data_IF_125333198049
#
_entry.id   IF_125333198049
#
_cell.length_a   1.000
_cell.length_b   1.000
_cell.length_c   1.000
_cell.angle_alpha   90.00
_cell.angle_beta   90.00
_cell.angle_gamma   90.00
#
_symmetry.space_group_name_H-M   'P 1'
#
loop_
_entity.id
_entity.type
_entity.pdbx_description
1 polymer ?
#
# COMPACT_ATOMS: atom_id res chain seq x y z
N UNK A 1 20.70 -18.27 12.72
CA UNK A 1 20.54 -18.05 10.96
C UNK A 1 19.34 -17.85 10.75
N UNK A 2 18.82 -16.65 10.35
CA UNK A 2 17.28 -16.39 9.67
C UNK A 2 17.20 -16.67 8.76
N UNK A 3 16.22 -17.02 7.82
CA UNK A 3 15.69 -17.04 6.25
C UNK A 3 14.99 -15.59 7.11
N UNK A 4 15.75 -14.35 6.11
CA UNK A 4 14.72 -12.77 5.98
C UNK A 4 13.82 -13.96 4.44
N UNK A 5 12.62 -13.98 4.88
CA UNK A 5 11.82 -13.98 3.59
C UNK A 5 12.08 -12.54 2.68
N UNK A 6 12.90 -12.55 1.50
CA UNK A 6 13.06 -11.32 0.65
C UNK A 6 11.52 -10.92 0.00
N UNK A 7 11.63 -9.34 0.91
CA UNK A 7 10.58 -8.55 0.28
C UNK A 7 10.76 -8.21 -1.29
N UNK A 8 9.87 -8.50 -1.66
CA UNK A 8 10.03 -7.86 -3.49
C UNK A 8 10.09 -7.12 -3.28
N UNK A 9 11.73 -6.43 -3.54
CA UNK A 9 12.15 -5.10 -3.89
C UNK A 9 11.42 -4.84 -5.40
N UNK A 10 11.13 -3.10 -5.57
CA UNK A 10 10.88 -2.55 -7.06
C UNK A 10 12.43 -2.51 -7.24
N UNK A 11 12.49 -3.00 -8.51
CA UNK A 11 13.70 -2.84 -9.63
C UNK A 11 13.44 -1.76 -10.20
N UNK A 12 14.16 -0.54 -10.34
CA UNK A 12 13.95 0.34 -11.33
C UNK A 12 15.29 0.89 -12.15
N UNK A 13 15.22 0.46 -13.48
CA UNK A 13 16.90 -0.07 -14.20
C UNK A 13 16.67 0.52 -15.50
N UNK A 14 17.54 1.27 -16.25
CA UNK A 14 17.78 1.79 -17.20
C UNK A 14 17.00 3.15 -17.67
N UNK A 15 16.61 4.21 -16.64
CA UNK A 15 16.25 5.01 -17.27
C UNK A 15 16.88 6.38 -16.76
N UNK A 16 17.25 6.78 -18.34
CA UNK A 16 18.20 7.78 -18.68
C UNK A 16 17.98 8.84 -18.52
N UNK A 17 16.98 9.19 -18.18
CA UNK A 17 16.45 10.27 -17.14
C UNK A 17 16.36 10.96 -15.78
N UNK A 18 16.90 9.87 -14.73
CA UNK A 18 17.50 10.13 -13.64
C UNK A 18 19.07 10.32 -13.71
N UNK A 19 19.16 11.43 -13.05
CA UNK A 19 20.41 12.47 -12.97
C UNK A 19 21.17 11.69 -11.88
N UNK A 20 22.79 11.26 -12.03
CA UNK A 20 23.54 11.01 -10.91
C UNK A 20 22.75 11.29 -9.31
N UNK A 21 22.81 12.97 -9.24
CA UNK A 21 22.33 13.82 -8.02
C UNK A 21 20.43 12.80 -7.81
N UNK A 22 20.19 12.61 -8.35
CA UNK A 22 18.57 11.88 -8.11
C UNK A 22 18.94 10.47 -7.87
N UNK A 23 19.52 9.77 -8.20
CA UNK A 23 19.81 8.26 -7.78
C UNK A 23 20.39 8.37 -6.27
N UNK A 24 21.56 9.74 -6.54
CA UNK A 24 22.28 9.40 -4.74
C UNK A 24 21.03 10.05 -4.12
N UNK A 25 19.93 10.93 -3.64
CA UNK A 25 19.21 11.45 -3.07
C UNK A 25 18.27 10.59 -3.07
N UNK A 26 17.69 9.18 -3.74
CA UNK A 26 16.67 8.91 -3.34
C UNK A 26 17.28 7.64 -2.75
N UNK A 27 18.61 7.00 -3.00
CA UNK A 27 19.32 5.86 -2.16
C UNK A 27 20.04 6.29 -0.79
N UNK A 28 19.90 7.92 -0.61
CA UNK A 28 20.25 8.38 0.65
C UNK A 28 19.02 8.74 1.33
N UNK A 29 17.72 8.84 0.56
CA UNK A 29 16.56 9.17 1.62
C UNK A 29 15.70 7.97 1.73
N UNK A 30 15.94 6.93 1.26
CA UNK A 30 15.11 5.72 1.12
C UNK A 30 16.29 4.50 1.83
N UNK A 31 17.33 4.54 2.63
CA UNK A 31 18.26 3.75 2.68
C UNK A 31 17.88 2.36 3.64
N UNK A 32 16.75 2.07 3.99
CA UNK A 32 15.72 0.93 5.09
C UNK A 32 15.23 0.36 3.54
N UNK A 33 14.72 0.86 2.14
CA UNK A 33 14.17 0.28 1.47
C UNK A 33 15.10 -0.52 0.72
N UNK A 34 14.88 -2.53 0.45
CA UNK A 34 15.67 -2.77 -0.83
C UNK A 34 15.66 -2.43 -2.42
N UNK A 35 15.59 -1.04 -2.43
CA UNK A 35 15.75 -0.80 -4.03
C UNK A 35 16.68 -1.14 -4.57
N UNK A 36 16.31 -1.84 -5.30
CA UNK A 36 17.29 -2.58 -6.57
C UNK A 36 17.39 -1.37 -7.39
N UNK A 37 17.97 0.01 -7.65
CA UNK A 37 17.82 1.39 -8.61
C UNK A 37 19.23 1.29 -9.18
N UNK A 38 19.06 1.76 -10.65
CA UNK A 38 20.18 1.68 -11.77
C UNK A 38 20.91 2.64 -11.18
N UNK A 39 22.27 2.14 -11.87
CA UNK A 39 23.74 2.54 -11.25
C UNK A 39 23.66 4.67 -12.64
N UNK A 40 24.57 5.37 -12.10
CA UNK A 40 24.20 6.44 -13.04
C UNK A 40 24.69 6.06 -14.62
N UNK A 41 24.29 6.75 -15.38
CA UNK A 41 24.59 6.03 -16.90
C UNK A 41 24.41 4.67 -17.37
N UNK A 42 23.60 3.88 -16.18
CA UNK A 42 22.73 3.06 -17.01
C UNK A 42 21.38 3.31 -17.92
N UNK A 43 21.17 2.70 -18.85
CA UNK A 43 20.31 2.61 -19.86
C UNK A 43 19.13 1.31 -19.80
N UNK A 44 18.01 1.73 -20.38
CA UNK A 44 17.37 0.46 -21.00
C UNK A 44 17.45 -0.09 -22.46
N UNK A 45 17.73 -1.40 -22.86
CA UNK A 45 17.51 -2.14 -23.73
C UNK A 45 16.19 -1.43 -24.66
N UNK A 46 15.73 -0.79 -25.52
CA UNK A 46 14.91 -0.76 -25.85
C UNK A 46 14.52 -1.65 -26.65
N UNK A 47 12.83 -1.96 -26.63
CA UNK A 47 12.26 -2.98 -27.53
C UNK A 47 11.22 -2.49 -28.98
N UNK A 48 11.21 -3.17 -29.42
CA UNK A 48 12.41 -3.52 -30.86
C UNK A 48 13.70 -2.84 -30.42
N UNK A 49 14.50 -3.65 -30.67
CA UNK A 49 15.91 -3.03 -30.96
C UNK A 49 16.53 -3.05 -31.95
N UNK A 50 16.28 -1.90 -32.86
CA UNK A 50 16.76 -1.74 -34.14
C UNK A 50 17.67 -0.84 -34.59
N UNK A 51 18.63 -0.17 -33.46
CA UNK A 51 19.45 0.69 -33.53
C UNK A 51 20.79 0.88 -32.17
N UNK A 52 21.73 1.02 -32.27
CA UNK A 52 22.52 1.23 -30.92
C UNK A 52 22.32 3.03 -30.50
N UNK A 53 21.82 3.55 -31.87
CA UNK A 53 21.74 5.28 -31.95
C UNK A 53 21.03 5.56 -30.52
N UNK A 54 19.89 4.65 -29.74
CA UNK A 54 19.51 4.70 -29.09
C UNK A 54 20.07 4.87 -27.62
N UNK A 55 21.33 4.30 -27.25
CA UNK A 55 21.95 3.78 -26.62
C UNK A 55 23.17 5.09 -26.52
N UNK A 56 23.33 5.93 -26.85
CA UNK A 56 24.23 7.14 -27.15
C UNK A 56 24.55 7.78 -25.88
N UNK A 57 25.29 7.83 -25.19
CA UNK A 57 25.90 8.53 -24.02
C UNK A 57 25.58 7.76 -23.03
N UNK A 58 25.54 6.10 -23.10
CA UNK A 58 24.95 4.73 -22.12
C UNK A 58 26.25 4.14 -21.81
N UNK A 59 26.85 4.23 -20.51
CA UNK A 59 27.64 2.91 -20.47
C UNK A 59 27.48 1.92 -20.21
N UNK A 60 26.22 1.57 -19.51
CA UNK A 60 26.26 0.00 -18.94
C UNK A 60 24.27 0.28 -19.99
N UNK A 61 23.92 -0.97 -19.87
CA UNK A 61 22.55 -1.11 -20.39
C UNK A 61 22.14 -2.60 -20.07
N UNK A 62 20.78 -2.28 -19.38
CA UNK A 62 19.72 -3.15 -18.30
C UNK A 62 18.65 -3.67 -19.28
N UNK A 63 18.49 -5.22 -19.80
CA UNK A 63 17.45 -5.25 -20.53
C UNK A 63 17.83 -6.65 -21.69
N UNK A 64 17.10 -6.58 -22.40
CA UNK A 64 16.77 -7.91 -23.06
C UNK A 64 16.93 -7.30 -24.36
N UNK A 65 18.06 -7.94 -25.06
CA UNK A 65 18.02 -6.98 -26.83
C UNK A 65 17.51 -8.42 -27.21
N UNK A 66 16.32 -8.02 -27.82
CA UNK A 66 15.39 -9.03 -28.98
C UNK A 66 16.00 -8.70 -30.32
N UNK A 67 16.50 -9.60 -31.42
CA UNK A 67 16.30 -9.42 -32.59
C UNK A 67 15.00 -10.36 -32.56
N UNK A 68 13.87 -10.24 -33.76
CA UNK A 68 12.93 -10.78 -33.99
C UNK A 68 13.28 -11.03 -35.56
N UNK A 69 12.31 -11.72 -36.68
CA UNK A 69 11.75 -11.95 -37.61
C UNK A 69 11.22 -10.85 -38.79
N UNK A 70 10.84 -9.74 -37.69
CA UNK A 70 10.57 -8.64 -38.24
C UNK A 70 11.44 -7.46 -38.31
N UNK A 71 12.71 -7.97 -37.96
CA UNK A 71 14.00 -6.79 -38.25
C UNK A 71 15.31 -7.48 -39.05
N UNK A 72 15.10 -6.69 -40.22
CA UNK A 72 16.11 -7.19 -41.29
C UNK A 72 17.27 -6.46 -41.23
N UNK A 73 17.45 -5.51 -40.47
CA UNK A 73 19.16 -5.27 -39.88
C UNK A 73 18.93 -4.13 -38.56
N UNK A 74 19.97 -4.31 -38.01
CA UNK A 74 20.10 -3.64 -36.71
C UNK A 74 21.25 -2.50 -37.36
N UNK A 75 20.77 -1.21 -36.69
CA UNK A 75 21.79 -0.42 -37.57
C UNK A 75 23.19 0.42 -36.07
N UNK A 76 24.22 0.42 -36.67
CA UNK A 76 25.21 0.57 -36.02
C UNK A 76 25.28 2.23 -35.46
N UNK A 77 25.63 3.11 -34.72
CA UNK A 77 25.74 4.29 -34.45
C UNK A 77 27.43 4.02 -34.53
N UNK A 78 28.26 5.43 -34.23
CA UNK A 78 29.79 5.61 -34.62
C UNK A 78 29.93 5.96 -32.91
N UNK A 79 29.44 6.54 -32.27
CA UNK A 79 29.35 7.21 -30.72
C UNK A 79 28.72 6.26 -30.03
N UNK A 80 28.64 4.94 -29.83
CA UNK A 80 28.36 3.81 -29.00
C UNK A 80 29.44 2.77 -29.60
N UNK A 81 30.22 2.37 -28.34
CA UNK A 81 31.07 1.60 -28.14
C UNK A 81 31.35 0.96 -26.73
N UNK A 82 31.72 -0.07 -26.65
CA UNK A 82 31.86 -0.23 -25.29
C UNK A 82 31.15 -0.76 -24.55
N UNK A 83 29.91 -1.39 -24.50
CA UNK A 83 28.48 -1.05 -23.57
C UNK A 83 28.78 -2.30 -22.72
N UNK A 84 28.31 -1.97 -21.38
CA UNK A 84 28.15 -3.40 -20.74
C UNK A 84 26.82 -3.87 -20.16
N UNK A 85 26.30 -5.04 -21.04
CA UNK A 85 25.13 -5.46 -21.20
C UNK A 85 24.94 -6.15 -19.49
N UNK A 86 23.95 -6.20 -19.48
CA UNK A 86 23.07 -6.81 -18.29
C UNK A 86 21.93 -7.16 -18.16
N UNK A 87 21.53 -8.65 -18.82
CA UNK A 87 20.69 -8.92 -19.02
C UNK A 87 20.51 -10.04 -19.81
N UNK A 88 19.70 -10.15 -20.89
CA UNK A 88 19.81 -11.16 -22.05
C UNK A 88 19.68 -11.19 -23.21
N UNK A 89 20.67 -11.91 -24.02
CA UNK A 89 20.50 -11.59 -25.42
C UNK A 89 19.53 -13.07 -26.24
N UNK A 90 18.76 -12.47 -27.17
CA UNK A 90 17.68 -13.72 -27.66
C UNK A 90 18.31 -12.92 -29.14
N UNK A 91 18.23 -13.62 -30.28
CA UNK A 91 18.56 -14.09 -31.60
C UNK A 91 17.88 -14.82 -31.87
N UNK A 92 16.32 -14.92 -32.32
CA UNK A 92 15.44 -16.19 -33.02
C UNK A 92 14.70 -15.78 -33.76
N UNK A 93 14.58 -16.68 -35.12
CA UNK A 93 14.20 -16.92 -35.95
C UNK A 93 14.21 -15.70 -36.73
N UNK A 94 15.41 -14.72 -37.06
CA UNK A 94 15.64 -13.63 -37.26
C UNK A 94 15.55 -13.80 -39.01
N UNK A 95 15.95 -12.91 -39.33
CA UNK A 95 16.12 -12.74 -40.85
C UNK A 95 17.90 -11.80 -41.60
N UNK A 96 18.40 -11.07 -40.13
CA UNK A 96 19.47 -10.38 -40.32
C UNK A 96 20.46 -11.36 -40.75
N UNK A 97 21.69 -10.92 -40.87
CA UNK A 97 23.22 -11.64 -41.88
C UNK A 97 24.21 -11.12 -41.47
N UNK A 98 23.63 -9.95 -40.62
CA UNK A 98 25.12 -8.80 -39.75
C UNK A 98 24.58 -8.86 -38.40
N UNK A 99 25.73 -9.46 -37.50
CA UNK A 99 25.33 -8.97 -35.78
C UNK A 99 26.48 -8.34 -35.38
N UNK A 100 27.13 -7.44 -36.60
CA UNK A 100 28.94 -6.90 -35.76
C UNK A 100 28.12 -5.64 -34.91
N UNK A 101 26.85 -5.44 -34.65
CA UNK A 101 26.32 -4.52 -33.27
C UNK A 101 26.94 -4.83 -32.05
N UNK A 102 26.54 -6.32 -32.27
CA UNK A 102 27.08 -7.04 -30.69
C UNK A 102 28.71 -6.85 -30.46
N UNK A 103 29.39 -6.30 -31.21
CA UNK A 103 31.00 -5.64 -31.02
C UNK A 103 31.05 -4.41 -30.20
N UNK A 104 29.25 -3.83 -30.14
CA UNK A 104 29.71 -2.65 -29.50
C UNK A 104 29.13 -2.63 -27.38
N UNK A 105 29.44 -4.18 -27.31
CA UNK A 105 28.99 -4.98 -26.01
C UNK A 105 30.06 -5.30 -25.80
N UNK A 106 31.11 -4.64 -24.76
CA UNK A 106 32.39 -5.11 -24.43
C UNK A 106 32.11 -5.89 -23.18
N UNK A 107 31.40 -6.09 -22.48
CA UNK A 107 31.04 -6.72 -21.21
C UNK A 107 29.77 -7.78 -21.29
N UNK A 108 29.09 -8.91 -21.15
CA UNK A 108 27.92 -8.97 -20.51
C UNK A 108 27.51 -10.32 -19.65
N UNK A 109 26.64 -9.89 -18.65
CA UNK A 109 26.18 -10.21 -17.35
C UNK A 109 24.85 -10.97 -17.46
N UNK A 110 24.52 -12.35 -17.90
CA UNK A 110 23.65 -13.01 -17.75
C UNK A 110 22.57 -12.82 -16.39
N UNK A 111 21.23 -12.02 -16.33
CA UNK A 111 20.61 -12.41 -15.38
C UNK A 111 19.27 -13.26 -15.56
N UNK A 112 18.88 -14.42 -14.51
CA UNK A 112 18.06 -14.89 -14.69
C UNK A 112 16.80 -14.24 -14.34
N UNK A 113 15.55 -14.74 -15.29
CA UNK A 113 14.65 -14.09 -15.66
C UNK A 113 14.42 -12.74 -16.40
N UNK A 114 15.43 -12.29 -17.02
CA UNK A 114 15.04 -11.41 -18.34
C UNK A 114 14.69 -11.76 -19.45
N UNK A 115 15.51 -13.20 -19.93
CA UNK A 115 15.11 -13.94 -21.13
C UNK A 115 13.38 -14.38 -20.95
N UNK A 116 12.50 -14.58 -20.00
CA UNK A 116 11.20 -14.32 -19.43
C UNK A 116 10.60 -13.63 -20.25
N UNK A 117 9.20 -14.31 -20.79
CA UNK A 117 8.39 -13.31 -22.03
C UNK A 117 7.43 -12.57 -21.48
N UNK A 118 7.60 -12.63 -19.68
CA UNK A 118 6.04 -12.37 -19.14
C UNK A 118 6.01 -11.42 -18.14
N UNK A 119 7.33 -10.49 -18.33
CA UNK A 119 7.88 -9.76 -17.16
C UNK A 119 8.27 -8.28 -16.99
N UNK A 120 8.61 -7.98 -18.44
CA UNK A 120 9.59 -7.06 -18.36
C UNK A 120 8.79 -5.44 -19.54
N UNK A 121 8.97 -4.38 -18.99
CA UNK A 121 7.72 -3.54 -19.35
C UNK A 121 9.18 -2.52 -20.17
N UNK A 122 8.46 -1.57 -21.09
CA UNK A 122 9.19 -0.51 -21.77
C UNK A 122 9.02 0.70 -20.63
N UNK A 123 9.49 1.86 -20.18
CA UNK A 123 10.28 3.17 -19.53
C UNK A 123 8.55 3.84 -20.73
N UNK A 124 8.21 4.83 -20.18
CA UNK A 124 7.36 5.75 -20.40
C UNK A 124 6.70 6.67 -19.51
N UNK A 125 5.84 7.65 -20.21
CA UNK A 125 5.03 8.77 -19.44
C UNK A 125 4.14 7.86 -18.50
N UNK A 126 4.29 8.07 -17.21
CA UNK A 126 3.07 7.65 -16.26
C UNK A 126 2.03 7.98 -16.26
N UNK A 127 1.07 7.82 -17.07
CA UNK A 127 -0.21 7.94 -16.68
C UNK A 127 -0.83 6.51 -16.54
N UNK A 128 -2.39 6.76 -16.42
CA UNK A 128 -2.94 5.75 -16.27
C UNK A 128 -3.04 4.63 -16.81
N UNK A 129 -2.85 4.83 -18.76
CA UNK A 129 -2.94 4.14 -19.44
C UNK A 129 -1.46 3.16 -19.57
N UNK A 130 -0.50 3.84 -19.27
CA UNK A 130 1.04 3.25 -18.83
C UNK A 130 0.90 2.55 -17.44
N UNK A 131 0.60 2.54 -16.67
CA UNK A 131 0.17 1.47 -15.48
C UNK A 131 -1.12 0.55 -15.62
N UNK A 132 -1.89 0.62 -16.78
CA UNK A 132 -2.47 -0.57 -17.23
C UNK A 132 -1.33 -1.41 -17.96
N UNK A 133 -0.87 -1.15 -18.75
CA UNK A 133 0.06 -1.84 -19.49
C UNK A 133 1.38 -2.88 -18.88
N UNK A 134 1.31 -1.99 -17.18
CA UNK A 134 2.46 -2.91 -16.86
C UNK A 134 2.03 -4.25 -15.93
N UNK A 135 0.59 -4.81 -16.49
CA UNK A 135 0.09 -6.13 -15.98
C UNK A 135 1.32 -6.80 -16.22
N UNK A 136 1.69 -7.93 -15.37
CA UNK A 136 2.77 -9.08 -15.71
C UNK A 136 4.05 -8.39 -15.44
N UNK A 137 4.21 -7.49 -15.12
CA UNK A 137 5.45 -6.78 -15.30
C UNK A 137 6.51 -6.60 -13.80
N UNK A 138 7.15 -7.11 -14.03
CA UNK A 138 8.75 -7.96 -12.82
C UNK A 138 10.01 -6.34 -13.05
N UNK A 139 10.01 -6.21 -14.39
CA UNK A 139 11.30 -5.44 -14.56
C UNK A 139 10.72 -4.45 -15.13
N UNK A 140 10.88 -3.08 -15.15
CA UNK A 140 10.63 -1.68 -16.09
C UNK A 140 12.15 -1.02 -16.50
N UNK A 141 12.11 -1.07 -17.74
CA UNK A 141 13.27 -0.60 -18.83
C UNK A 141 12.79 0.58 -19.75
N UNK A 142 13.44 1.52 -19.42
CA UNK A 142 13.47 2.58 -20.45
C UNK A 142 13.26 4.17 -19.73
N UNK A 143 12.92 5.13 -19.92
CA UNK A 143 12.83 6.19 -19.63
C UNK A 143 10.92 6.22 -18.58
N UNK A 144 11.38 6.34 -17.68
CA UNK A 144 10.06 6.59 -16.95
C UNK A 144 10.05 8.02 -16.51
N UNK A 145 9.00 8.82 -17.50
CA UNK A 145 8.43 10.32 -17.16
C UNK A 145 7.47 10.04 -16.01
N UNK A 146 7.80 10.35 -14.74
CA UNK A 146 6.88 10.44 -13.85
C UNK A 146 6.29 12.13 -13.86
N UNK A 147 5.17 12.54 -14.78
CA UNK A 147 4.70 13.61 -14.55
C UNK A 147 3.26 13.72 -13.68
N UNK A 148 3.20 14.51 -12.59
CA UNK A 148 2.15 14.55 -11.86
C UNK A 148 2.26 13.38 -10.43
N UNK A 149 3.56 12.71 -10.15
CA UNK A 149 3.28 11.59 -8.57
C UNK A 149 3.05 12.83 -7.54
N UNK A 150 3.98 14.07 -7.56
CA UNK A 150 3.62 15.49 -6.82
C UNK A 150 2.84 15.96 -7.21
N UNK A 151 1.15 15.51 -6.95
CA UNK A 151 0.13 16.87 -7.22
C UNK A 151 0.88 17.83 -5.98
N UNK A 152 1.28 18.96 -7.08
CA UNK A 152 1.61 20.55 -6.80
C UNK A 152 1.38 20.83 -5.46
N UNK A 153 0.03 20.89 -5.01
CA UNK A 153 0.06 20.98 -3.92
C UNK A 153 -0.60 19.96 -3.40
N UNK A 154 0.06 18.89 -2.46
CA UNK A 154 -0.67 18.06 -1.55
C UNK A 154 -1.22 19.00 -0.41
N UNK A 155 -0.87 20.46 -0.01
CA UNK A 155 -1.04 21.57 0.62
C UNK A 155 -2.31 22.01 0.71
N UNK A 156 -2.67 21.96 -0.68
CA UNK A 156 -4.26 22.41 -1.14
C UNK A 156 -5.28 21.32 -1.02
N UNK A 157 -4.95 19.67 -1.16
CA UNK A 157 -5.46 18.76 -0.72
C UNK A 157 -5.87 18.57 0.38
N UNK A 158 -4.78 18.78 1.22
CA UNK A 158 -4.85 19.53 2.88
C UNK A 158 -6.29 20.22 3.06
N UNK A 159 -6.14 21.37 2.52
CA UNK A 159 -6.97 22.57 3.16
C UNK A 159 -8.03 22.27 2.71
N UNK A 160 -8.59 21.81 1.19
CA UNK A 160 -9.71 21.75 0.74
C UNK A 160 -10.36 20.39 1.25
N UNK A 161 -9.53 19.62 2.10
CA UNK A 161 -9.93 18.68 3.43
C UNK A 161 -10.17 19.03 4.59
N UNK A 162 -9.33 20.11 5.17
CA UNK A 162 -9.42 20.28 6.30
C UNK A 162 -10.80 20.18 7.53
N UNK A 163 -11.91 20.38 6.97
CA UNK A 163 -12.80 20.40 7.63
C UNK A 163 -13.01 18.63 8.04
N UNK A 164 -13.18 17.56 6.74
CA UNK A 164 -13.01 16.19 6.72
C UNK A 164 -11.73 15.79 8.21
N UNK A 165 -10.49 16.20 7.97
CA UNK A 165 -9.29 16.02 8.46
C UNK A 165 -9.75 16.81 10.22
N UNK A 166 -10.25 17.78 10.67
CA UNK A 166 -10.22 17.60 11.99
C UNK A 166 -11.71 17.27 12.42
N UNK A 167 -12.74 17.04 12.14
CA UNK A 167 -14.05 16.41 12.65
C UNK A 167 -14.15 14.73 12.08
N UNK A 168 -13.80 14.33 11.28
CA UNK A 168 -14.39 13.23 10.63
C UNK A 168 -12.87 12.29 10.60
N UNK A 169 -11.80 12.77 10.17
CA UNK A 169 -10.33 11.43 10.62
C UNK A 169 -10.55 10.68 11.46
N UNK A 170 -10.25 9.31 11.11
CA UNK A 170 -10.18 8.11 12.22
C UNK A 170 -8.83 8.45 13.27
N UNK A 171 -8.69 9.11 14.20
CA UNK A 171 -7.46 9.39 14.92
C UNK A 171 -7.15 7.77 15.44
N UNK A 172 -5.67 7.85 15.37
CA UNK A 172 -4.58 6.43 15.27
C UNK A 172 -4.00 6.42 16.28
N UNK A 173 -3.70 5.74 17.04
CA UNK A 173 -2.24 5.51 18.09
C UNK A 173 -1.28 5.24 17.27
N UNK A 174 -0.34 5.70 17.69
CA UNK A 174 0.79 5.89 17.39
C UNK A 174 1.54 4.50 17.43
N UNK A 175 2.67 3.97 16.86
CA UNK A 175 3.19 2.77 16.70
C UNK A 175 2.33 1.49 16.85
N UNK A 176 2.78 0.44 15.67
CA UNK A 176 1.83 -1.05 15.52
C UNK A 176 1.87 -1.91 17.08
N UNK A 177 3.24 -2.07 17.07
CA UNK A 177 3.48 -3.15 18.09
C UNK A 177 4.51 -2.37 18.69
N UNK A 178 3.91 -2.60 20.65
CA UNK A 178 4.46 -2.01 21.69
C UNK A 178 5.95 -2.92 22.01
N UNK A 179 7.10 -2.94 22.19
CA UNK A 179 8.08 -3.80 22.53
C UNK A 179 7.41 -4.35 24.26
N UNK A 180 7.99 -5.85 24.27
CA UNK A 180 7.77 -5.40 25.62
C UNK A 180 7.74 -5.44 27.18
N UNK A 181 9.54 -4.49 26.65
CA UNK A 181 10.30 -3.95 27.79
C UNK A 181 10.12 -2.95 27.85
N UNK A 182 9.12 -2.07 27.05
CA UNK A 182 9.23 -0.53 26.43
C UNK A 182 7.87 0.01 27.31
N UNK A 183 7.99 0.34 29.02
CA UNK A 183 7.07 0.71 29.36
C UNK A 183 6.49 2.41 29.09
N UNK A 184 7.10 3.20 28.55
CA UNK A 184 6.90 4.50 27.92
C UNK A 184 6.00 4.09 27.08
N UNK A 185 6.16 3.50 25.69
CA UNK A 185 4.96 3.17 24.78
C UNK A 185 4.29 2.65 25.34
N UNK A 186 4.26 1.48 26.38
CA UNK A 186 2.50 0.92 26.75
C UNK A 186 1.88 2.23 27.72
N UNK A 187 2.57 2.87 28.28
CA UNK A 187 1.91 4.05 29.10
C UNK A 187 1.19 4.80 27.83
N UNK A 188 1.81 5.69 26.92
CA UNK A 188 1.59 6.33 25.85
C UNK A 188 0.25 5.53 24.86
N UNK A 189 0.50 4.46 24.90
CA UNK A 189 -1.03 3.41 24.40
C UNK A 189 -2.25 3.66 25.12
N UNK A 190 -1.66 3.57 26.68
CA UNK A 190 -2.79 3.53 27.57
C UNK A 190 -3.56 4.67 28.02
N UNK A 191 -2.78 6.30 27.47
CA UNK A 191 -3.12 7.12 27.84
C UNK A 191 -4.01 6.99 26.44
N UNK A 192 -3.63 7.05 25.09
CA UNK A 192 -4.39 7.40 24.00
C UNK A 192 -5.57 6.11 24.03
N UNK A 193 -5.63 4.78 24.68
CA UNK A 193 -7.30 4.66 25.18
C UNK A 193 -7.94 4.76 25.70
N UNK A 194 -7.45 5.84 26.88
CA UNK A 194 -8.29 6.53 28.04
C UNK A 194 -8.59 7.74 27.56
N UNK A 195 -8.03 8.23 26.36
CA UNK A 195 -8.89 9.67 25.67
C UNK A 195 -9.76 9.46 24.91
N UNK A 196 -10.47 8.77 24.89
CA UNK A 196 -11.35 8.57 24.05
C UNK A 196 -12.44 7.08 24.78
N UNK A 197 -13.78 7.06 24.40
CA UNK A 197 -14.72 6.62 25.16
C UNK A 197 -14.95 5.16 24.57
N UNK A 198 -14.58 4.96 22.70
CA UNK A 198 -14.81 4.11 22.38
C UNK A 198 -13.59 4.04 21.43
N UNK A 199 -12.87 2.83 21.87
CA UNK A 199 -11.88 1.96 21.40
C UNK A 199 -11.82 1.40 20.00
N UNK A 200 -11.51 1.22 18.95
CA UNK A 200 -11.59 0.37 17.64
C UNK A 200 -10.41 -0.04 18.04
N UNK A 201 -10.14 -1.49 18.06
CA UNK A 201 -8.78 -2.76 18.40
C UNK A 201 -8.89 -3.71 17.36
N UNK A 202 -7.53 -3.58 16.39
CA UNK A 202 -6.89 -3.98 15.41
C UNK A 202 -6.20 -5.23 15.83
N UNK A 203 -6.43 -6.54 16.33
CA UNK A 203 -5.20 -7.18 16.41
C UNK A 203 -4.72 -8.50 15.68
N UNK A 204 -3.81 -9.32 14.97
CA UNK A 204 -3.71 -10.41 14.85
C UNK A 204 -3.99 -11.74 15.51
N UNK A 205 -4.11 -11.48 17.25
CA UNK A 205 -4.06 -12.75 17.84
C UNK A 205 -5.91 -12.75 18.34
N UNK A 206 -6.22 -13.86 19.29
CA UNK A 206 -7.41 -14.14 19.68
C UNK A 206 -7.78 -12.98 20.57
N UNK A 207 -7.14 -12.30 21.16
CA UNK A 207 -7.67 -11.56 22.44
C UNK A 207 -7.25 -10.54 22.20
N UNK A 208 -7.01 -9.60 23.10
CA UNK A 208 -6.57 -7.90 22.92
C UNK A 208 -5.49 -7.56 23.50
N UNK A 209 -4.58 -8.83 24.16
CA UNK A 209 -3.13 -8.80 24.54
C UNK A 209 -2.25 -8.53 23.91
N UNK A 210 -2.66 -9.21 22.42
CA UNK A 210 -1.47 -8.75 21.69
C UNK A 210 -1.55 -7.09 21.33
N UNK A 211 -2.48 -6.46 21.45
CA UNK A 211 -2.44 -4.66 21.24
C UNK A 211 -2.15 -4.15 21.93
N UNK A 212 -2.48 -4.63 23.69
CA UNK A 212 -2.60 -4.05 25.20
C UNK A 212 -1.83 -5.09 26.25
N UNK A 213 -0.35 -5.27 25.94
CA UNK A 213 -0.35 -6.77 27.06
C UNK A 213 -0.58 -6.53 28.17
N UNK A 214 -1.27 -7.51 28.16
CA UNK A 214 -2.07 -8.12 29.56
C UNK A 214 -3.32 -7.53 29.74
N UNK A 215 -3.96 -7.37 28.86
CA UNK A 215 -5.19 -6.25 28.57
C UNK A 215 -6.46 -7.90 29.23
N UNK A 216 -7.14 -7.28 30.42
CA UNK A 216 -8.07 -8.62 30.75
C UNK A 216 -9.25 -9.07 29.48
N UNK A 217 -9.39 -10.44 29.15
CA UNK A 217 -10.23 -10.67 28.45
C UNK A 217 -11.31 -11.68 28.97
N UNK A 218 -11.36 -12.10 30.23
CA UNK A 218 -11.92 -12.90 31.10
C UNK A 218 -13.09 -11.95 31.53
N UNK A 219 -14.54 -11.92 31.77
CA UNK A 219 -15.23 -11.30 32.86
C UNK A 219 -14.88 -11.14 34.31
N UNK A 220 -14.90 -10.25 34.94
CA UNK A 220 -14.22 -9.61 36.04
C UNK A 220 -12.87 -9.89 36.55
N UNK A 221 -12.18 -10.44 35.68
CA UNK A 221 -10.24 -10.33 35.46
C UNK A 221 -10.31 -8.87 35.53
N UNK A 222 -9.07 -8.26 36.46
CA UNK A 222 -8.24 -6.56 36.45
C UNK A 222 -6.99 -7.13 36.18
N UNK A 223 -6.13 -5.95 35.50
CA UNK A 223 -4.61 -5.55 35.51
C UNK A 223 -4.38 -4.25 35.66
N UNK A 224 -3.73 -4.39 35.85
CA UNK A 224 -3.11 -2.68 36.63
C UNK A 224 -1.56 -2.14 36.29
N UNK A 225 -1.60 -1.19 35.07
CA UNK A 225 -0.55 -0.78 34.54
C UNK A 225 0.18 0.05 35.85
N UNK A 226 1.41 0.13 35.68
CA UNK A 226 2.18 1.28 36.66
C UNK A 226 3.09 1.99 35.93
N UNK A 227 3.15 3.19 35.91
CA UNK A 227 4.54 3.96 34.95
C UNK A 227 5.36 5.34 35.89
N UNK A 228 5.98 5.44 36.35
CA UNK A 228 6.38 6.88 36.60
C UNK A 228 5.49 7.00 37.89
N UNK A 229 5.27 6.44 38.81
CA UNK A 229 4.16 6.67 40.27
C UNK A 229 2.70 6.66 39.86
N UNK A 230 2.64 6.71 38.83
CA UNK A 230 0.61 6.48 38.43
C UNK A 230 0.25 5.23 37.74
N UNK A 231 -1.06 4.74 38.30
CA UNK A 231 -1.43 4.05 38.18
C UNK A 231 -2.73 3.89 37.21
N UNK A 232 -2.63 2.70 36.51
CA UNK A 232 -4.19 2.73 35.37
C UNK A 232 -4.55 1.24 35.62
N UNK A 233 -5.73 1.09 35.97
CA UNK A 233 -6.30 -0.34 36.57
C UNK A 233 -7.51 -0.35 35.78
N UNK A 234 -7.77 -1.68 34.78
CA UNK A 234 -8.78 -2.49 33.57
C UNK A 234 -9.19 -3.35 34.20
N UNK A 235 -10.46 -3.23 34.80
CA UNK A 235 -11.36 -4.52 34.92
C UNK A 235 -12.52 -4.58 34.30
N UNK A 236 -12.91 -6.49 33.70
CA UNK A 236 -13.55 -6.51 32.42
C UNK A 236 -15.24 -6.73 33.26
N UNK A 237 -15.43 -6.16 32.56
CA UNK A 237 -17.70 -6.09 33.50
C UNK A 237 -17.60 -6.80 32.41
N UNK A 238 -18.07 -6.55 31.18
CA UNK A 238 -18.93 -7.49 30.20
C UNK A 238 -18.41 -7.47 28.88
N UNK A 239 -18.22 -8.38 28.39
CA UNK A 239 -17.85 -8.90 27.25
C UNK A 239 -19.12 -9.31 26.10
N UNK A 240 -19.56 -8.90 24.70
CA UNK A 240 -20.33 -9.25 23.90
C UNK A 240 -19.56 -9.68 22.75
N UNK A 241 -20.06 -10.69 21.87
CA UNK A 241 -19.44 -11.24 20.69
C UNK A 241 -20.78 -10.55 19.55
N UNK A 242 -20.06 -9.23 18.95
CA UNK A 242 -20.81 -8.47 18.32
C UNK A 242 -21.00 -9.32 16.48
N UNK A 243 -19.57 -9.59 15.93
CA UNK A 243 -19.78 -10.33 14.83
C UNK A 243 -18.80 -11.67 15.14
N UNK A 244 -18.37 -12.14 13.93
CA UNK A 244 -17.70 -13.50 13.90
C UNK A 244 -16.27 -12.90 13.93
N UNK A 245 -15.78 -11.96 14.07
CA UNK A 245 -14.29 -11.49 13.92
C UNK A 245 -14.29 -10.36 15.25
N UNK A 246 -15.53 -9.73 15.51
CA UNK A 246 -15.29 -8.52 16.14
C UNK A 246 -16.40 -8.93 17.41
N UNK A 247 -15.48 -8.60 18.50
CA UNK A 247 -15.81 -8.96 20.33
C UNK A 247 -15.77 -7.57 21.12
N UNK A 248 -16.88 -7.06 21.62
CA UNK A 248 -17.11 -5.97 22.55
C UNK A 248 -16.32 -6.34 23.62
N UNK A 249 -15.32 -5.18 24.33
CA UNK A 249 -14.92 -5.53 25.79
C UNK A 249 -15.26 -4.36 26.52
N UNK A 250 -16.10 -4.04 27.35
CA UNK A 250 -16.37 -2.87 28.48
C UNK A 250 -15.46 -3.45 29.30
N UNK A 251 -14.78 -2.35 30.02
CA UNK A 251 -14.13 -2.12 30.93
C UNK A 251 -14.17 -1.22 32.11
N UNK A 252 -14.21 -1.00 33.41
CA UNK A 252 -14.31 -0.20 34.28
C UNK A 252 -13.34 0.32 34.38
N UNK A 253 -12.64 1.09 34.02
CA UNK A 253 -11.53 1.66 34.69
C UNK A 253 -10.51 2.53 35.68
N UNK A 254 -9.93 2.40 36.62
CA UNK A 254 -9.38 3.49 37.12
C UNK A 254 -8.14 3.81 37.01
N UNK A 255 -8.02 5.34 36.96
CA UNK A 255 -6.64 6.44 36.62
C UNK A 255 -6.83 6.74 38.13
N UNK A 256 -5.50 6.48 38.35
CA UNK A 256 -4.57 7.30 39.81
C UNK A 256 -3.82 7.65 39.30
N UNK A 257 -3.22 9.21 39.19
CA UNK A 257 -2.11 10.12 38.92
C UNK A 257 -1.29 10.20 40.28
N UNK A 258 -0.05 10.56 39.93
CA UNK A 258 0.67 10.85 41.22
C UNK A 258 0.51 12.06 41.61
N UNK A 259 -0.06 12.22 42.88
CA UNK A 259 -0.75 12.95 43.52
C UNK A 259 -2.08 13.62 43.15
N UNK A 260 -2.48 13.10 42.51
CA UNK A 260 -4.21 13.32 41.98
C UNK A 260 -4.88 12.69 42.37
N UNK A 261 -6.37 12.28 42.44
CA UNK A 261 -7.49 11.78 42.97
C UNK A 261 -7.92 10.97 42.23
N UNK A 262 -8.30 9.42 42.45
CA UNK A 262 -8.43 7.99 41.67
C UNK A 262 -9.91 8.95 40.58
N UNK A 263 -9.35 8.95 39.24
CA UNK A 263 -10.60 9.14 38.01
C UNK A 263 -11.07 7.47 37.93
N UNK A 264 -12.63 7.72 37.94
CA UNK A 264 -12.88 6.49 37.15
C UNK A 264 -13.69 6.78 36.27
N UNK A 265 -13.67 5.48 35.15
CA UNK A 265 -14.56 5.49 33.82
C UNK A 265 -14.64 4.65 33.22
N UNK A 266 -15.34 3.93 31.95
CA UNK A 266 -15.99 3.26 31.14
C UNK A 266 -15.26 3.28 30.21
N UNK A 267 -14.69 2.25 29.36
CA UNK A 267 -14.31 2.36 28.41
C UNK A 267 -14.98 1.30 27.29
N UNK A 268 -15.23 0.97 26.23
CA UNK A 268 -15.22 -0.20 24.88
C UNK A 268 -14.48 0.00 24.36
N UNK A 269 -14.37 -1.20 24.29
CA UNK A 269 -13.26 -1.74 23.04
C UNK A 269 -14.13 -2.45 22.21
N UNK A 270 -14.02 -2.70 20.79
CA UNK A 270 -14.36 -3.41 19.63
C UNK A 270 -13.50 -3.83 19.49
N UNK A 271 -12.91 -5.21 20.15
CA UNK A 271 -11.77 -5.74 19.27
C UNK A 271 -11.99 -6.59 18.41
N UNK A 272 -11.67 -6.06 16.91
CA UNK A 272 -11.29 -6.91 15.74
C UNK A 272 -10.18 -7.81 15.34
N UNK A 273 -10.99 -9.26 15.02
CA UNK A 273 -9.33 -10.04 15.07
C UNK A 273 -9.09 -10.42 13.51
N UNK A 274 -7.94 -9.88 13.28
CA UNK A 274 -7.33 -9.71 11.94
C UNK A 274 -6.18 -10.77 11.91
N UNK A 275 -6.30 -11.75 11.12
CA UNK A 275 -5.43 -12.75 11.18
C UNK A 275 -3.91 -12.16 10.39
N UNK A 276 -2.58 -12.64 10.71
CA UNK A 276 -1.49 -11.95 10.52
C UNK A 276 -1.46 -12.70 8.67
N UNK A 277 -2.06 -14.12 8.91
CA UNK A 277 -1.35 -14.77 7.50
C UNK A 277 -2.46 -14.33 5.99
N UNK A 278 -3.90 -13.51 6.97
CA UNK A 278 -4.95 -13.78 5.89
C UNK A 278 -5.90 -12.26 6.06
N UNK A 279 -5.95 -11.89 4.76
CA UNK A 279 -6.98 -10.84 4.69
C UNK A 279 -8.46 -11.70 5.18
N UNK A 280 -8.90 -11.00 6.04
CA UNK A 280 -10.24 -10.79 5.96
C UNK A 280 -11.05 -10.99 4.59
N UNK A 281 -12.01 -12.28 4.73
CA UNK A 281 -13.13 -12.18 3.67
C UNK A 281 -14.70 -11.81 3.71
N UNK A 282 -14.62 -11.38 4.92
CA UNK A 282 -16.21 -11.12 5.47
C UNK A 282 -15.87 -9.03 5.43
N UNK A 283 -16.14 -8.58 4.11
CA UNK A 283 -16.06 -7.53 4.09
C UNK A 283 -17.41 -6.46 4.84
N UNK A 284 -18.35 -7.03 4.86
CA UNK A 284 -19.75 -6.39 5.59
C UNK A 284 -19.18 -6.11 7.20
N UNK A 285 -18.62 -6.86 7.79
CA UNK A 285 -18.27 -7.12 9.15
C UNK A 285 -16.56 -5.40 9.15
N UNK A 286 -16.10 -5.42 8.38
CA UNK A 286 -15.16 -4.41 8.58
C UNK A 286 -16.01 -2.96 8.15
N UNK A 287 -16.77 -3.07 6.88
CA UNK A 287 -17.54 -1.91 7.01
C UNK A 287 -18.42 -1.61 8.28
N UNK A 288 -19.24 -2.35 8.93
CA UNK A 288 -19.89 -2.42 10.30
C UNK A 288 -19.11 -1.68 11.27
N UNK A 289 -17.60 -2.34 11.17
CA UNK A 289 -16.56 -1.74 12.48
C UNK A 289 -16.28 -0.51 12.23
N UNK A 290 -16.15 0.13 10.35
CA UNK A 290 -16.28 1.76 10.22
C UNK A 290 -17.49 2.80 10.74
N UNK A 291 -18.66 2.25 10.53
CA UNK A 291 -19.87 2.61 11.27
C UNK A 291 -19.98 2.53 12.96
N UNK A 292 -18.88 2.10 13.28
CA UNK A 292 -18.85 2.38 14.78
C UNK A 292 -18.23 3.61 15.22
N UNK A 293 -17.85 4.33 14.34
CA UNK A 293 -16.57 5.09 14.30
C UNK A 293 -17.78 6.46 14.90
N UNK A 294 -17.25 7.48 16.03
CA UNK A 294 -18.23 8.49 16.57
C UNK A 294 -17.12 9.73 16.92
N UNK A 295 -17.03 10.64 15.54
CA UNK A 295 -16.64 11.88 15.72
C UNK A 295 -16.00 12.47 17.08
N UNK A 296 -14.96 12.60 17.38
CA UNK A 296 -14.12 12.87 18.47
C UNK A 296 -14.41 11.97 19.74
N UNK A 297 -15.05 11.13 19.68
CA UNK A 297 -15.17 10.14 20.38
C UNK A 297 -14.70 9.00 20.22
N UNK A 298 -14.16 8.50 19.38
CA UNK A 298 -13.11 7.06 18.95
C UNK A 298 -12.12 7.21 18.46
N UNK A 299 -11.15 6.36 18.83
CA UNK A 299 -9.69 6.15 18.50
C UNK A 299 -9.75 5.05 18.07
N UNK A 300 -8.70 4.58 16.87
CA UNK A 300 -8.35 3.48 16.54
C UNK A 300 -7.02 3.02 16.79
N UNK A 301 -6.57 1.95 17.72
CA UNK A 301 -5.68 1.64 18.05
C UNK A 301 -5.11 0.14 17.39
N UNK A 302 -3.91 -0.57 17.09
CA UNK A 302 -3.64 -1.92 16.84
C UNK A 302 -2.03 -2.65 16.87
N UNK A 303 -2.30 -3.66 16.94
CA UNK A 303 -0.77 -4.30 16.61
C UNK A 303 -0.37 -4.06 15.22
N UNK A 304 -0.88 -4.12 13.97
CA UNK A 304 -0.88 -3.86 12.52
C UNK A 304 -1.81 -3.51 11.84
N UNK A 305 -2.01 -3.28 10.56
CA UNK A 305 -2.89 -3.05 9.94
C UNK A 305 -4.49 -1.93 10.15
N UNK A 306 -3.94 -1.00 10.88
CA UNK A 306 -4.88 0.26 11.06
C UNK A 306 -4.87 0.65 10.19
N UNK A 307 -4.10 1.16 9.14
CA UNK A 307 -3.30 1.80 8.04
C UNK A 307 -4.83 1.30 7.12
N UNK A 308 -5.04 0.24 6.62
CA UNK A 308 -5.84 -0.32 6.00
C UNK A 308 -7.56 -0.02 6.47
N UNK A 309 -7.17 -0.26 7.53
CA UNK A 309 -8.81 -0.16 8.39
C UNK A 309 -9.21 1.49 8.11
N UNK A 310 -8.26 2.42 8.70
CA UNK A 310 -8.69 3.83 8.18
C UNK A 310 -8.90 4.59 7.22
N UNK A 311 -8.14 3.62 6.16
CA UNK A 311 -8.70 3.87 4.51
C UNK A 311 -9.94 3.49 4.21
N UNK A 312 -10.58 2.50 4.49
CA UNK A 312 -11.50 1.24 4.25
C UNK A 312 -13.04 2.92 5.02
N UNK A 313 -12.30 3.37 6.16
CA UNK A 313 -13.29 4.39 7.16
C UNK A 313 -13.27 5.32 6.54
N UNK A 314 -12.40 6.24 5.76
CA UNK A 314 -12.13 7.54 5.13
C UNK A 314 -12.87 7.40 3.67
N UNK A 315 -13.04 6.81 2.78
CA UNK A 315 -13.66 5.89 1.95
C UNK A 315 -15.39 5.93 1.75
N UNK A 316 -15.65 5.08 3.22
CA UNK A 316 -17.04 4.79 3.42
C UNK A 316 -17.32 6.28 4.40
N UNK A 317 -16.59 7.48 4.61
CA UNK A 317 -16.66 8.49 5.33
C UNK A 317 -17.20 9.66 4.47
N UNK A 318 -16.48 9.43 3.07
CA UNK A 318 -16.35 10.56 2.43
C UNK A 318 -18.10 10.26 1.07
N UNK A 319 -17.78 8.74 0.84
CA UNK A 319 -19.55 8.18 0.04
C UNK A 319 -20.75 8.56 1.30
N UNK A 320 -20.97 8.22 2.57
CA UNK A 320 -21.83 7.38 3.22
C UNK A 320 -22.11 8.89 4.32
N UNK A 321 -21.13 9.67 4.74
CA UNK A 321 -21.51 10.22 5.92
C UNK A 321 -21.44 11.77 5.46
N UNK A 322 -20.30 12.08 4.37
CA UNK A 322 -20.56 13.71 3.77
C UNK A 322 -21.09 13.74 2.36
N UNK A 323 -21.48 12.37 1.89
CA UNK A 323 -21.95 12.38 0.70
C UNK A 323 -21.20 13.69 -0.48
N UNK A 324 -19.46 13.28 -0.06
CA UNK A 324 -18.95 14.32 -0.72
C UNK A 324 -17.85 13.25 -2.25
N UNK A 325 -17.53 13.66 -2.97
CA UNK A 325 -16.44 13.22 -4.15
C UNK A 325 -15.25 12.98 -3.62
N UNK A 326 -14.52 11.62 -3.49
CA UNK A 326 -13.00 12.09 -3.56
C UNK A 326 -12.50 11.20 -4.66
N UNK A 327 -11.34 11.41 -5.39
CA UNK A 327 -11.03 10.81 -6.34
C UNK A 327 -9.56 9.26 -5.34
N UNK A 328 -9.89 8.59 -5.62
CA UNK A 328 -8.62 7.09 -5.23
C UNK A 328 -7.42 7.76 -4.33
N UNK A 329 -7.22 8.51 -5.78
CA UNK A 329 -5.77 8.67 -5.64
C UNK A 329 -5.81 9.83 -4.78
N UNK A 330 -6.15 10.72 -4.30
CA UNK A 330 -6.60 11.72 -3.22
C UNK A 330 -6.72 11.33 -1.90
N UNK A 331 -7.57 10.49 -1.94
CA UNK A 331 -7.94 9.60 -0.71
C UNK A 331 -6.71 9.17 -0.50
N UNK A 332 -5.78 8.40 -1.27
CA UNK A 332 -4.61 7.43 -0.91
C UNK A 332 -3.26 8.85 -0.44
N UNK A 333 -3.21 9.52 -1.28
CA UNK A 333 -2.55 10.67 -1.29
C UNK A 333 -2.59 11.36 0.07
N UNK A 334 -4.37 11.79 0.57
CA UNK A 334 -4.66 12.56 1.98
C UNK A 334 -4.09 11.53 2.96
N UNK A 335 -4.27 10.13 2.98
CA UNK A 335 -4.20 9.19 3.51
C UNK A 335 -3.02 8.92 4.01
N UNK A 336 -1.91 8.67 3.21
CA UNK A 336 -0.37 9.04 3.38
C UNK A 336 -0.14 10.01 4.67
N UNK A 337 -0.26 11.06 3.97
CA UNK A 337 0.07 12.57 3.81
C UNK A 337 -0.83 12.96 5.82
N UNK A 338 -1.82 12.14 6.25
CA UNK A 338 -2.25 12.39 7.27
C UNK A 338 -2.53 11.14 8.59
N UNK A 339 -2.12 9.94 8.12
CA UNK A 339 -2.49 8.25 8.43
C UNK A 339 -1.27 8.26 8.95
N UNK A 340 -0.30 8.38 10.15
CA UNK A 340 0.96 8.27 10.78
C UNK A 340 1.78 7.37 9.72
N UNK A 341 1.70 7.35 8.80
CA UNK A 341 3.40 7.36 7.73
C UNK A 341 3.32 5.84 7.32
N UNK A 342 2.75 5.28 7.62
CA UNK A 342 2.84 3.57 7.60
C UNK A 342 2.11 3.54 6.15
N UNK A 343 2.80 3.36 4.77
CA UNK A 343 2.51 2.63 3.62
C UNK A 343 1.36 1.85 3.45
N UNK A 344 0.34 1.46 3.03
CA UNK A 344 0.04 0.21 2.74
C UNK A 344 0.51 -0.72 1.70
N UNK A 345 0.53 -1.89 1.48
CA UNK A 345 1.52 -2.60 0.64
C UNK A 345 0.17 -3.22 -0.60
N UNK A 346 1.08 -3.53 -1.24
CA UNK A 346 0.01 -4.31 -2.45
C UNK A 346 -1.23 -4.62 -2.20
N UNK A 347 -1.42 -6.39 -0.99
CA UNK A 347 -2.06 -6.65 -1.03
C UNK A 347 -3.54 -5.87 -0.18
N UNK A 348 -3.00 -4.98 0.85
CA UNK A 348 -3.69 -3.93 1.56
C UNK A 348 -4.29 -3.15 1.02
N UNK A 349 -3.81 -2.60 -0.31
CA UNK A 349 -4.50 -1.68 -1.12
C UNK A 349 -5.49 -2.43 -1.90
N UNK A 350 -5.18 -3.76 -2.88
CA UNK A 350 -6.19 -4.40 -3.30
C UNK A 350 -7.50 -4.86 -2.33
N UNK A 351 -7.10 -4.92 -1.04
CA UNK A 351 -8.13 -5.55 -0.14
C UNK A 351 -8.91 -4.10 0.20
N UNK A 352 -8.62 -3.01 0.72
CA UNK A 352 -9.31 -1.70 0.86
C UNK A 352 -10.29 -1.47 -0.62
N UNK A 353 -9.85 -1.29 -1.77
CA UNK A 353 -10.32 -1.65 -3.14
C UNK A 353 -11.57 -2.48 -3.08
N UNK A 354 -11.25 -3.84 -2.57
CA UNK A 354 -12.09 -5.26 -2.93
C UNK A 354 -13.46 -4.56 -1.82
N UNK A 355 -13.14 -4.36 -0.60
CA UNK A 355 -14.55 -3.71 0.21
C UNK A 355 -15.14 -2.73 0.12
N UNK A 356 -14.75 -1.41 -0.72
CA UNK A 356 -15.23 -0.39 -1.32
C UNK A 356 -16.27 -1.20 -2.55
N UNK A 357 -15.69 -1.82 -3.47
CA UNK A 357 -16.18 -1.76 -4.54
C UNK A 357 -17.89 -3.50 -4.09
N UNK A 358 -17.35 -4.17 -3.27
CA UNK A 358 -18.38 -5.32 -2.58
C UNK A 358 -19.87 -4.38 -1.90
N UNK A 359 -19.04 -3.23 -1.19
CA UNK A 359 -20.16 -2.01 -1.11
C UNK A 359 -20.81 -1.56 -2.09
N UNK A 360 -20.27 -1.30 -2.45
CA UNK A 360 -21.05 -0.35 -3.68
C UNK A 360 -22.13 -1.58 -4.70
N UNK A 361 -21.52 -2.49 -4.76
CA UNK A 361 -22.03 -3.81 -5.65
C UNK A 361 -23.09 -3.89 -4.59
N UNK A 362 -23.34 -4.35 -3.32
CA UNK A 362 -24.19 -4.58 -2.58
C UNK A 362 -25.40 -3.45 -2.51
N UNK A 363 -24.99 -2.26 -2.77
CA UNK A 363 -25.68 -0.53 -2.57
C UNK A 363 -26.40 -0.30 -3.93
N UNK A 364 -26.29 -1.27 -4.60
CA UNK A 364 -26.67 -1.12 -6.40
C UNK A 364 -26.13 0.69 -6.67
N UNK A 365 -25.09 0.90 -6.02
CA UNK A 365 -24.19 2.05 -6.44
C UNK A 365 -23.24 1.99 -8.03
N UNK A 366 -22.97 0.62 -8.18
CA UNK A 366 -22.71 0.76 -9.58
C UNK A 366 -23.18 0.82 -10.66
N UNK A 367 -23.35 1.68 -11.42
CA UNK A 367 -23.76 2.01 -12.88
C UNK A 367 -24.06 0.31 -13.88
N UNK A 368 -25.12 0.05 -14.66
CA UNK A 368 -25.49 -1.00 -15.29
C UNK A 368 -24.40 -1.16 -16.30
N UNK A 369 -23.32 -0.07 -16.71
CA UNK A 369 -22.62 -0.22 -18.21
C UNK A 369 -21.33 -1.03 -17.30
N UNK A 370 -21.30 -0.77 -16.11
CA UNK A 370 -20.10 -1.59 -15.33
C UNK A 370 -20.16 -2.99 -14.98
N UNK A 371 -21.59 -3.25 -14.76
CA UNK A 371 -21.80 -4.63 -14.80
C UNK A 371 -22.22 -5.40 -15.83
N UNK A 372 -22.29 -5.40 -16.67
CA UNK A 372 -21.91 -5.97 -18.28
C UNK A 372 -21.04 -6.30 -18.29
N UNK A 373 -19.57 -5.65 -18.19
CA UNK A 373 -18.33 -6.84 -18.41
C UNK A 373 -18.32 -8.12 -17.01
N UNK A 374 -18.49 -8.98 -17.52
CA UNK A 374 -18.30 -10.46 -16.59
C UNK A 374 -17.89 -10.30 -15.64
N UNK A 375 -19.02 -10.19 -14.68
CA UNK A 375 -17.88 -10.28 -13.35
C UNK A 375 -19.12 -11.58 -12.45
N UNK A 376 -18.07 -12.48 -12.82
CA UNK A 376 -17.85 -13.84 -12.26
C UNK A 376 -17.19 -13.68 -10.99
N UNK A 377 -17.51 -13.08 -9.84
CA UNK A 377 -16.25 -13.56 -8.84
C UNK A 377 -17.08 -14.82 -8.20
N UNK A 378 -16.32 -16.15 -8.50
CA UNK A 378 -16.21 -16.93 -8.28
C UNK A 378 -14.43 -16.71 -7.40
N UNK A 379 -14.53 -16.65 -6.17
CA UNK A 379 -13.75 -17.22 -5.61
C UNK A 379 -13.08 -17.77 -5.15
N UNK A 380 -12.32 -18.14 -6.03
CA UNK A 380 -10.65 -19.05 -6.46
C UNK A 380 -9.76 -18.01 -6.15
N UNK A 381 -8.82 -18.00 -5.81
CA UNK A 381 -7.39 -17.46 -5.43
C UNK A 381 -6.51 -17.43 -5.72
N UNK A 382 -6.48 -17.24 -7.63
CA UNK A 382 -5.48 -17.94 -8.18
C UNK A 382 -5.85 -16.65 -9.49
N UNK A 383 -4.86 -16.21 -9.81
CA UNK A 383 -4.15 -15.25 -11.03
C UNK A 383 -5.06 -14.24 -11.93
N UNK A 384 -6.43 -14.29 -12.00
CA UNK A 384 -6.93 -14.14 -12.81
C UNK A 384 -7.90 -11.96 -12.19
N UNK A 385 -7.08 -11.50 -11.18
CA UNK A 385 -7.88 -10.66 -10.25
C UNK A 385 -7.49 -8.96 -10.91
N UNK A 386 -6.57 -9.05 -11.50
CA UNK A 386 -6.26 -7.36 -11.46
C UNK A 386 -6.75 -6.77 -12.70
N UNK A 387 -7.60 -7.62 -13.86
CA UNK A 387 -8.46 -6.81 -14.90
C UNK A 387 -9.39 -6.33 -14.25
N UNK A 388 -9.84 -7.13 -13.45
CA UNK A 388 -11.46 -6.31 -13.18
C UNK A 388 -10.88 -5.08 -12.07
N UNK A 389 -9.68 -5.03 -11.47
CA UNK A 389 -9.79 -3.93 -10.87
C UNK A 389 -9.22 -2.61 -11.51
N UNK A 390 -8.22 -2.50 -12.80
CA UNK A 390 -8.44 -1.75 -13.81
C UNK A 390 -9.01 -1.26 -14.27
N UNK A 391 -9.99 -2.07 -15.04
CA UNK A 391 -11.24 -1.44 -15.99
C UNK A 391 -12.24 -0.47 -14.46
N UNK A 392 -12.42 -1.19 -13.61
CA UNK A 392 -12.84 -0.29 -12.58
C UNK A 392 -12.15 1.10 -11.97
N UNK A 393 -10.94 1.56 -11.88
CA UNK A 393 -9.83 2.33 -11.71
C UNK A 393 -10.51 3.25 -12.90
N UNK A 394 -10.25 2.97 -13.82
CA UNK A 394 -11.12 3.70 -15.46
C UNK A 394 -12.41 4.30 -15.12
N UNK A 395 -13.00 3.44 -14.26
CA UNK A 395 -14.24 3.64 -14.24
C UNK A 395 -14.83 4.87 -13.01
N UNK A 396 -13.89 4.38 -11.81
CA UNK A 396 -14.01 5.77 -11.34
C UNK A 396 -13.88 7.35 -11.09
N UNK A 397 -13.12 7.70 -12.20
CA UNK A 397 -12.39 8.47 -12.68
C UNK A 397 -14.14 9.91 -12.50
N UNK A 398 -15.35 9.54 -12.60
CA UNK A 398 -16.68 10.33 -11.92
C UNK A 398 -17.41 8.91 -11.17
N UNK A 399 -17.45 9.07 -9.87
CA UNK A 399 -18.19 8.49 -9.03
C UNK A 399 -19.36 9.30 -8.88
N UNK A 400 -20.53 9.55 -9.30
CA UNK A 400 -21.25 10.33 -9.09
C UNK A 400 -22.56 9.74 -8.51
N UNK A 401 -22.61 9.03 -7.41
CA UNK A 401 -24.30 8.41 -6.35
C UNK A 401 -24.73 9.75 -6.69
N UNK A 402 -25.85 9.54 -7.56
CA UNK A 402 -27.15 9.90 -7.40
C UNK A 402 -27.66 9.27 -6.45
N UNK A 403 -28.26 9.57 -5.56
CA UNK A 403 -29.13 8.71 -4.54
C UNK A 403 -30.55 8.79 -5.21
N UNK A 404 -31.63 7.91 -5.60
CA UNK A 404 -32.69 8.35 -4.94
C UNK A 404 -33.08 7.78 -4.46
N UNK A 405 -34.31 8.49 -3.80
CA UNK A 405 -35.48 8.74 -2.91
C UNK A 405 -35.55 7.56 -2.33
#
# INVERSE_FOLDING_TARGET
MTHFSLVKSIRIRGNKALSEESINEIKTSLPWFVLDLQEPGECGVPSPFKTTAVLNGCKKVYGTIRVSRFIDEVKRSPTVHSLELVGCLQIVGTRINNVDFLDDISSFSFVENTCGYETTCDGGRVDDVYLDNLYGCKNIIGNLTLHNLINKDIDVLVANNASFLKHHMLPLAANCRIPPKDNFLLCERIKTLLSKDVVIMIGGERNPSCVLPHLPHQVKKSHTYKYLGSTYSFTLTKLKKVAPFTTAYTYDVEKAPKGKPVEKSKRTIYYFRWDYVRLPVEFDEILQLAMLYKPGKTVCVSDRRKEVFSLIHMLHTFCHTLQENIGFVDALQLHTEKCNGSVLDRDELVYAMAVIMEWAYQTRSVPPELKKAQWVMQVDMSDQRSQACIELAKGIGEVVLTSQS
#
